data_IF_147667705300
#
_entry.id   IF_147667705300
#
_cell.length_a   1.000
_cell.length_b   1.000
_cell.length_c   1.000
_cell.angle_alpha   90.00
_cell.angle_beta   90.00
_cell.angle_gamma   90.00
#
_symmetry.space_group_name_H-M   'P 1'
#
loop_
_entity.id
_entity.type
_entity.pdbx_description
1 polymer ?
#
# COMPACT_ATOMS: atom_id res chain seq x y z
N UNK A 1 8.46 0.43 24.95
CA UNK A 1 7.05 -0.42 24.24
C UNK A 1 7.40 0.47 22.65
N UNK A 2 7.84 -0.25 21.49
CA UNK A 2 7.17 0.40 20.20
C UNK A 2 5.89 0.92 19.93
N UNK A 3 5.41 2.17 19.62
CA UNK A 3 4.06 2.40 19.59
C UNK A 3 3.24 1.60 18.07
N UNK A 4 2.02 0.98 18.71
CA UNK A 4 1.60 0.81 17.63
C UNK A 4 0.36 1.75 17.05
N UNK A 5 0.22 1.44 15.70
CA UNK A 5 -0.32 2.19 15.03
C UNK A 5 -1.72 1.46 14.46
N UNK A 6 -2.82 2.25 13.85
CA UNK A 6 -3.97 1.62 13.50
C UNK A 6 -3.99 1.87 11.91
N UNK A 7 -3.81 1.08 11.23
CA UNK A 7 -4.10 0.50 9.80
C UNK A 7 -5.19 0.77 9.28
N UNK A 8 -5.38 1.58 8.16
CA UNK A 8 -6.64 1.72 7.79
C UNK A 8 -6.46 1.57 6.38
N UNK A 9 -6.92 0.77 5.35
CA UNK A 9 -7.08 0.48 3.93
C UNK A 9 -8.53 1.50 3.75
N UNK A 10 -8.34 2.33 2.82
CA UNK A 10 -9.06 3.23 2.19
C UNK A 10 -9.92 2.64 1.04
N UNK A 11 -10.71 3.04 0.73
CA UNK A 11 -11.72 2.59 -0.35
C UNK A 11 -11.21 2.39 -1.74
N UNK A 12 -10.77 3.51 -2.14
CA UNK A 12 -9.29 3.08 -3.19
C UNK A 12 -8.31 2.47 -3.05
N UNK A 13 -7.63 1.86 -2.04
CA UNK A 13 -6.81 1.07 -1.82
C UNK A 13 -7.02 -0.41 -1.95
N UNK A 14 -8.50 -0.36 -1.38
CA UNK A 14 -9.09 -1.33 -1.35
C UNK A 14 -9.70 -1.94 -3.01
N UNK A 15 -10.18 -0.68 -3.99
CA UNK A 15 -10.64 -1.28 -5.17
C UNK A 15 -9.40 -1.74 -5.78
N UNK A 16 -8.10 -1.10 -5.52
CA UNK A 16 -7.11 -1.29 -6.13
C UNK A 16 -6.46 -2.53 -5.71
N UNK A 17 -6.41 -3.26 -4.58
CA UNK A 17 -6.14 -4.73 -4.69
C UNK A 17 -7.41 -5.80 -5.23
N UNK A 18 -8.59 -5.37 -4.97
CA UNK A 18 -9.42 -6.17 -6.21
C UNK A 18 -9.49 -6.23 -7.47
N UNK A 19 -9.09 -5.13 -8.43
CA UNK A 19 -8.79 -4.81 -9.13
C UNK A 19 -7.05 -5.87 -9.66
N UNK A 20 -6.43 -5.59 -8.68
CA UNK A 20 -5.25 -6.48 -8.97
C UNK A 20 -5.49 -8.13 -8.62
N UNK A 21 -6.13 -8.40 -7.69
CA UNK A 21 -6.43 -9.72 -7.51
C UNK A 21 -6.86 -10.39 -9.29
N UNK A 22 -8.12 -9.85 -9.82
CA UNK A 22 -8.83 -10.11 -10.88
C UNK A 22 -7.47 -10.12 -12.15
N UNK A 23 -6.83 -9.38 -12.05
CA UNK A 23 -5.41 -9.68 -12.54
C UNK A 23 -4.58 -10.89 -12.82
N UNK A 24 -4.55 -11.02 -11.54
CA UNK A 24 -3.94 -12.12 -11.48
C UNK A 24 -4.23 -13.28 -11.28
N UNK A 25 -5.65 -13.29 -11.12
CA UNK A 25 -6.80 -14.21 -10.98
C UNK A 25 -7.08 -14.93 -12.63
N UNK A 26 -6.73 -14.01 -13.45
CA UNK A 26 -7.56 -14.47 -15.11
C UNK A 26 -6.03 -15.62 -15.49
N UNK A 27 -5.04 -15.19 -14.52
CA UNK A 27 -3.73 -16.53 -15.18
C UNK A 27 -3.86 -17.40 -14.31
N UNK A 28 -4.33 -17.41 -12.69
CA UNK A 28 -4.21 -18.50 -11.75
C UNK A 28 -4.70 -17.73 -10.22
N UNK A 29 -6.05 -18.20 -9.95
CA UNK A 29 -6.68 -17.84 -8.91
C UNK A 29 -5.65 -18.03 -7.52
N UNK A 30 -4.88 -19.36 -7.52
CA UNK A 30 -4.70 -19.40 -6.15
C UNK A 30 -3.60 -18.53 -6.27
N UNK A 31 -2.64 -18.28 -6.92
CA UNK A 31 -1.62 -17.09 -6.86
C UNK A 31 -2.32 -16.29 -6.61
N UNK A 32 -3.22 -15.93 -7.34
CA UNK A 32 -3.95 -14.58 -6.78
C UNK A 32 -4.40 -14.31 -5.31
N UNK A 33 -4.88 -15.15 -4.54
CA UNK A 33 -5.49 -15.29 -3.13
C UNK A 33 -4.54 -14.94 -2.59
N UNK A 34 -2.96 -15.65 -2.92
CA UNK A 34 -1.92 -15.70 -1.96
C UNK A 34 -1.02 -14.71 -2.08
N UNK A 35 -0.99 -14.24 -3.33
CA UNK A 35 -0.24 -12.58 -3.49
C UNK A 35 -1.32 -11.56 -2.68
N UNK A 36 -2.26 -11.48 -2.89
CA UNK A 36 -3.35 -10.55 -1.58
C UNK A 36 -3.26 -10.61 -0.36
N UNK A 37 -3.50 -12.06 -0.06
CA UNK A 37 -2.64 -12.69 1.25
C UNK A 37 -1.85 -11.77 2.13
N UNK A 38 -0.43 -12.11 1.23
CA UNK A 38 0.86 -11.59 1.54
C UNK A 38 1.13 -10.07 1.38
N UNK A 39 0.30 -9.34 0.65
CA UNK A 39 0.51 -8.13 0.41
C UNK A 39 -0.53 -7.33 1.51
N UNK A 40 -1.71 -7.94 1.87
CA UNK A 40 -2.49 -7.45 3.10
C UNK A 40 -1.31 -7.21 4.40
N UNK A 41 -0.92 -8.42 4.67
CA UNK A 41 -0.16 -8.67 6.04
C UNK A 41 1.02 -8.05 5.48
N UNK A 42 1.49 -7.73 4.97
CA UNK A 42 2.53 -6.47 5.14
C UNK A 42 2.15 -5.12 4.90
N UNK A 43 0.96 -4.79 4.27
CA UNK A 43 0.40 -3.91 4.74
C UNK A 43 0.02 -3.50 6.32
N UNK A 44 -0.58 -4.40 6.84
CA UNK A 44 -0.95 -4.75 8.16
C UNK A 44 0.33 -4.67 9.12
N UNK A 45 1.37 -4.48 8.78
CA UNK A 45 2.68 -4.83 9.93
C UNK A 45 2.90 -3.47 9.67
N UNK A 46 2.53 -2.73 8.73
CA UNK A 46 2.68 -0.83 8.95
C UNK A 46 2.57 -0.09 10.68
N UNK A 47 1.67 -1.17 11.13
CA UNK A 47 1.54 -0.75 12.64
C UNK A 47 2.32 -0.48 13.58
N UNK A 48 3.72 -1.09 13.06
CA UNK A 48 4.91 -0.66 13.76
C UNK A 48 6.13 -0.29 13.11
N UNK A 49 6.38 1.15 13.39
CA UNK A 49 7.55 1.67 12.72
C UNK A 49 6.81 1.86 11.14
N UNK A 50 5.76 2.74 10.58
CA UNK A 50 5.52 2.90 9.62
C UNK A 50 6.19 4.07 8.77
N UNK A 51 7.32 4.77 9.78
CA UNK A 51 8.22 5.93 9.12
C UNK A 51 9.33 5.10 8.59
N UNK A 52 9.63 3.61 8.68
CA UNK A 52 10.71 2.64 8.06
C UNK A 52 10.47 2.68 6.09
N UNK A 53 9.55 3.12 5.85
CA UNK A 53 9.28 2.77 4.04
C UNK A 53 9.91 4.31 4.07
N UNK A 54 10.30 4.29 2.54
CA UNK A 54 10.76 5.68 1.86
C UNK A 54 9.62 6.49 1.47
N UNK A 55 9.83 7.85 1.39
CA UNK A 55 8.88 8.41 0.86
C UNK A 55 8.88 8.57 -0.14
N UNK A 56 7.57 9.28 -1.25
CA UNK A 56 7.34 8.43 -2.50
C UNK A 56 8.02 9.85 -3.14
N UNK A 57 8.48 9.71 -4.59
CA UNK A 57 9.40 11.25 -5.50
C UNK A 57 7.95 11.94 -6.16
N UNK A 58 7.09 11.49 -5.97
CA UNK A 58 6.02 12.18 -6.39
C UNK A 58 5.92 13.40 -5.22
N UNK A 59 6.07 13.26 -4.02
CA UNK A 59 5.98 14.56 -3.39
C UNK A 59 6.37 16.07 -3.51
N UNK A 60 7.16 15.99 -4.36
CA UNK A 60 7.67 17.38 -4.59
C UNK A 60 6.62 17.51 -5.50
N UNK A 61 5.84 17.19 -5.94
CA UNK A 61 5.03 17.44 -7.23
C UNK A 61 3.32 17.80 -6.47
N UNK A 62 3.05 16.83 -5.43
CA UNK A 62 1.87 17.27 -4.42
C UNK A 62 2.16 18.05 -3.63
N UNK A 63 3.06 18.61 -2.92
CA UNK A 63 3.45 19.15 -1.56
C UNK A 63 3.05 18.03 -0.50
N UNK A 64 3.44 16.61 -0.48
CA UNK A 64 2.68 15.85 0.02
C UNK A 64 4.00 15.10 1.13
N UNK A 65 3.52 14.36 1.69
CA UNK A 65 4.61 13.66 2.68
C UNK A 65 4.50 11.83 2.77
N UNK A 66 4.42 11.38 1.63
CA UNK A 66 3.32 10.41 1.20
C UNK A 66 4.25 9.33 1.25
N UNK A 67 4.30 7.76 1.87
CA UNK A 67 5.38 6.92 1.96
C UNK A 67 5.03 5.79 1.11
N UNK A 68 5.82 5.14 0.77
CA UNK A 68 4.94 3.87 0.28
C UNK A 68 5.76 2.33 0.36
N UNK A 69 5.66 1.52 0.34
CA UNK A 69 5.46 -0.13 0.65
C UNK A 69 5.73 -0.44 -0.49
N UNK A 70 6.89 -1.48 -0.90
CA UNK A 70 7.08 -2.11 -2.19
C UNK A 70 6.96 -3.27 -1.69
N UNK A 71 6.31 -4.04 -2.43
CA UNK A 71 6.09 -5.41 -2.57
C UNK A 71 6.06 -5.92 -4.29
N UNK A 72 7.14 -6.62 -4.55
CA UNK A 72 7.20 -7.01 -5.94
C UNK A 72 7.20 -6.02 -7.18
N UNK A 73 5.90 -6.31 -7.99
CA UNK A 73 5.95 -5.14 -8.74
C UNK A 73 5.18 -3.94 -8.36
N UNK A 74 4.65 -3.93 -7.15
CA UNK A 74 3.27 -2.99 -6.96
C UNK A 74 3.86 -1.94 -5.25
N UNK A 75 3.45 -1.37 -5.25
CA UNK A 75 3.58 -0.18 -4.50
C UNK A 75 2.72 0.22 -3.97
N UNK A 76 2.54 0.24 -2.21
CA UNK A 76 1.63 0.78 -1.62
C UNK A 76 1.75 1.89 -1.36
N UNK A 77 0.79 3.00 -1.64
CA UNK A 77 1.08 4.33 -0.92
C UNK A 77 0.40 4.53 0.18
N UNK A 78 1.27 5.29 1.01
CA UNK A 78 0.54 5.69 2.67
C UNK A 78 0.66 7.02 3.56
N UNK A 79 -0.23 6.93 4.07
CA UNK A 79 0.31 8.38 4.66
C UNK A 79 -0.01 8.14 6.44
N UNK A 80 0.72 8.96 7.48
CA UNK A 80 1.23 8.77 8.69
C UNK A 80 0.12 10.04 9.01
N UNK A 81 -0.97 9.74 9.54
CA UNK A 81 -1.43 10.91 10.54
C UNK A 81 -1.62 10.60 12.47
N UNK A 82 -1.04 10.83 13.11
CA UNK A 82 -1.00 10.77 13.96
C UNK A 82 -0.54 9.45 14.38
N UNK A 83 -1.43 8.40 15.02
CA UNK A 83 -1.40 7.22 15.32
C UNK A 83 -1.47 6.42 14.58
N UNK A 84 -2.41 6.77 12.99
CA UNK A 84 -2.76 6.00 12.14
C UNK A 84 -2.23 6.12 11.09
N UNK A 85 -2.18 4.67 10.29
CA UNK A 85 -1.68 4.61 8.97
C UNK A 85 -3.11 4.25 8.04
N UNK A 86 -2.97 5.33 6.74
CA UNK A 86 -4.34 4.95 5.54
C UNK A 86 -3.56 4.78 4.52
N UNK A 87 -3.85 3.77 3.91
CA UNK A 87 -3.51 3.43 2.44
C UNK A 87 -4.22 3.73 1.67
N UNK A 88 -3.58 4.76 0.80
CA UNK A 88 -4.38 5.75 0.04
C UNK A 88 -4.20 4.80 -1.26
N UNK A 89 -3.26 4.48 -2.09
CA UNK A 89 -3.36 3.53 -3.45
C UNK A 89 -2.62 2.43 -3.12
N UNK A 90 -2.91 1.62 -3.98
CA UNK A 90 -1.65 0.22 -4.26
C UNK A 90 -1.70 0.58 -5.85
N UNK A 91 -0.81 0.73 -6.13
CA UNK A 91 -0.45 0.87 -7.50
C UNK A 91 0.64 -0.10 -8.22
N UNK A 92 0.86 -0.35 -9.49
CA UNK A 92 2.15 -0.93 -10.43
C UNK A 92 3.47 0.22 -10.31
N UNK A 93 4.80 -0.34 -9.38
CA UNK A 93 5.82 0.45 -9.05
C UNK A 93 5.47 1.88 -10.17
N UNK A 94 5.75 1.08 -11.54
CA UNK A 94 6.04 1.79 -12.79
C UNK A 94 5.21 2.88 -13.23
N UNK A 95 3.81 2.70 -12.75
CA UNK A 95 3.10 3.91 -12.64
C UNK A 95 3.43 5.02 -12.11
N UNK A 96 3.13 6.23 -12.51
CA UNK A 96 2.85 7.15 -12.03
C UNK A 96 1.89 7.88 -10.99
N UNK A 97 2.17 8.07 -9.75
CA UNK A 97 0.54 8.18 -8.90
C UNK A 97 0.07 9.36 -9.47
N UNK A 98 -1.77 9.37 -9.62
CA UNK A 98 -2.11 9.68 -9.70
C UNK A 98 -3.52 10.04 -8.42
N UNK A 99 -3.19 11.15 -8.16
CA UNK A 99 -3.98 11.75 -6.59
C UNK A 99 -5.15 12.34 -7.04
#
# INVERSE_FOLDING_TARGET
MPKKFSVYITQSAQNDLEHIFFYIACDNVNNAKKFILELEEKLYSLDTFPERCPYIPENNYFGTNYRHLIHKKYRAVYKIVKNSVYILRVVHGAKLLDL
#
